data_IF_534556250979
#
_entry.id   IF_534556250979
#
_cell.length_a   1.000
_cell.length_b   1.000
_cell.length_c   1.000
_cell.angle_alpha   90.00
_cell.angle_beta   90.00
_cell.angle_gamma   90.00
#
_symmetry.space_group_name_H-M   'P 1'
#
loop_
_entity.id
_entity.type
_entity.pdbx_description
1 polymer ?
#
# COMPACT_ATOMS: atom_id res chain seq x y z
N UNK A 1 8.61 4.24 0.03
CA UNK A 1 7.66 4.28 1.44
C UNK A 1 9.26 3.66 2.32
N UNK A 2 9.22 4.51 3.29
CA UNK A 2 10.19 4.52 4.58
C UNK A 2 9.47 3.94 6.04
N UNK A 3 9.78 3.31 7.33
CA UNK A 3 9.24 3.74 8.03
C UNK A 3 8.93 4.68 8.90
N UNK A 4 9.37 6.14 8.27
CA UNK A 4 8.83 7.19 8.71
C UNK A 4 7.51 7.33 8.10
N UNK A 5 6.90 6.89 6.82
CA UNK A 5 6.35 7.36 6.29
C UNK A 5 5.12 7.07 6.65
N UNK A 6 5.16 5.88 7.43
CA UNK A 6 4.04 4.79 8.00
C UNK A 6 2.75 5.94 8.79
N UNK A 7 2.92 6.38 9.32
CA UNK A 7 1.55 7.54 10.19
C UNK A 7 1.35 7.90 9.31
N UNK A 8 2.01 9.00 8.29
CA UNK A 8 1.04 10.06 7.62
C UNK A 8 0.58 9.46 6.36
N UNK A 9 1.05 7.73 5.90
CA UNK A 9 -0.01 7.09 5.13
C UNK A 9 -0.82 6.59 5.79
N UNK A 10 -0.83 5.69 6.88
CA UNK A 10 -2.11 5.80 7.75
C UNK A 10 -2.98 6.73 7.57
N UNK A 11 -2.80 7.74 8.29
CA UNK A 11 -4.05 8.87 7.81
C UNK A 11 -4.47 9.11 6.90
N UNK A 12 -3.45 9.25 5.82
CA UNK A 12 -3.81 9.25 4.56
C UNK A 12 -4.75 8.19 4.54
N UNK A 13 -4.55 7.11 4.59
CA UNK A 13 -5.38 5.53 4.21
C UNK A 13 -6.82 5.71 4.94
N UNK A 14 -6.76 6.49 6.38
CA UNK A 14 -8.00 6.53 7.07
C UNK A 14 -9.12 7.63 6.58
N UNK A 15 -8.19 8.97 6.03
CA UNK A 15 -8.79 9.81 5.61
C UNK A 15 -9.97 9.68 3.98
N UNK A 16 -8.86 8.94 3.23
CA UNK A 16 -9.51 8.37 1.71
C UNK A 16 -10.62 7.24 1.96
N UNK A 17 -9.88 6.63 2.95
CA UNK A 17 -11.11 4.57 2.96
C UNK A 17 -11.99 4.78 4.22
N UNK A 18 -12.50 6.00 4.52
CA UNK A 18 -13.27 5.79 5.87
C UNK A 18 -13.89 4.42 5.97
N UNK A 19 -14.33 3.50 5.23
CA UNK A 19 -15.09 2.14 5.76
C UNK A 19 -14.18 1.14 5.24
N UNK A 20 -12.82 1.51 5.04
CA UNK A 20 -11.92 0.08 4.80
C UNK A 20 -10.79 0.75 5.69
N UNK A 21 -10.80 0.74 7.11
CA UNK A 21 -9.91 0.95 8.15
C UNK A 21 -8.54 -0.25 8.35
N UNK A 22 -7.63 0.26 7.85
CA UNK A 22 -6.65 -1.23 8.66
C UNK A 22 -5.42 -0.58 9.86
N UNK A 23 -5.32 -1.33 9.97
CA UNK A 23 -4.05 -1.30 11.89
C UNK A 23 -2.79 -0.68 10.92
N UNK A 24 -2.07 -0.49 12.09
CA UNK A 24 -0.81 0.30 11.84
C UNK A 24 -0.19 -0.79 11.35
N UNK A 25 -0.16 -2.24 11.92
CA UNK A 25 0.52 -3.52 12.26
C UNK A 25 0.95 -3.77 10.52
N UNK A 26 -0.50 -3.98 9.77
CA UNK A 26 -0.42 -4.19 8.31
C UNK A 26 0.20 -3.43 7.63
N UNK A 27 0.02 -2.01 7.73
CA UNK A 27 0.92 -1.20 6.91
C UNK A 27 2.64 -1.18 7.00
N UNK A 28 3.18 -1.59 8.35
CA UNK A 28 4.43 -2.33 8.64
C UNK A 28 4.56 -3.95 8.23
N UNK A 29 3.44 -4.34 8.37
CA UNK A 29 3.84 -5.67 7.75
C UNK A 29 4.30 -5.54 6.36
N UNK A 30 3.19 -4.90 5.60
CA UNK A 30 3.20 -4.65 4.01
C UNK A 30 4.70 -4.18 3.62
N UNK A 31 4.84 -2.92 4.30
CA UNK A 31 6.55 -2.34 4.19
C UNK A 31 7.72 -3.26 4.52
N UNK A 32 7.40 -4.04 5.35
CA UNK A 32 8.47 -5.36 5.81
C UNK A 32 8.96 -6.16 4.45
N UNK A 33 7.66 -6.85 4.31
CA UNK A 33 7.23 -8.30 3.59
C UNK A 33 7.78 -7.92 2.02
N UNK A 34 7.61 -6.69 1.62
CA UNK A 34 7.53 -6.25 0.27
C UNK A 34 7.77 -4.21 -0.08
N UNK A 35 9.03 -4.35 0.29
CA UNK A 35 9.47 -2.90 0.57
C UNK A 35 9.37 -2.51 -0.75
N UNK A 36 9.64 -2.79 -1.99
CA UNK A 36 10.04 -2.67 -3.16
C UNK A 36 8.49 -2.82 -3.90
N UNK A 37 7.25 -2.93 -3.20
CA UNK A 37 6.03 -2.53 -3.61
C UNK A 37 5.18 -1.67 -2.88
N UNK A 38 5.94 -0.69 -1.73
CA UNK A 38 5.26 0.19 -1.25
C UNK A 38 6.05 1.94 -1.53
N UNK A 39 5.28 2.67 -1.81
CA UNK A 39 5.71 4.10 -2.74
C UNK A 39 4.28 4.86 -1.85
N UNK A 40 4.69 6.00 -1.89
CA UNK A 40 4.74 7.95 -1.14
C UNK A 40 4.52 8.22 -1.89
N UNK A 41 4.00 9.17 -2.68
CA UNK A 41 3.63 10.72 -3.89
C UNK A 41 3.47 11.45 -2.77
N UNK A 42 5.03 11.97 -2.69
CA UNK A 42 5.31 13.34 -1.37
C UNK A 42 5.08 14.34 -2.41
N UNK A 43 4.56 15.25 -1.77
CA UNK A 43 4.60 17.33 -1.62
C UNK A 43 5.21 17.80 -0.78
N UNK A 44 5.13 19.75 -1.20
CA UNK A 44 5.79 19.79 0.05
C UNK A 44 4.99 20.31 0.95
N UNK A 45 3.05 19.76 0.90
CA UNK A 45 2.22 19.78 1.77
C UNK A 45 2.40 18.52 2.63
N UNK A 46 2.97 17.77 1.95
CA UNK A 46 2.49 16.21 2.91
C UNK A 46 2.40 14.90 1.88
N UNK A 47 1.82 13.66 2.33
CA UNK A 47 1.60 12.47 1.26
C UNK A 47 0.45 13.07 0.67
N UNK A 48 0.39 13.00 -0.73
CA UNK A 48 -0.67 13.35 -1.46
C UNK A 48 -1.15 11.67 -2.19
N UNK A 49 -0.29 10.77 -2.07
CA UNK A 49 -0.68 9.46 -2.53
C UNK A 49 0.22 8.43 -2.11
N UNK A 50 -0.45 7.13 -1.92
CA UNK A 50 0.56 6.12 -1.30
C UNK A 50 0.14 4.76 -2.44
N UNK A 51 1.01 3.78 -2.81
CA UNK A 51 0.98 2.66 -3.73
C UNK A 51 1.31 1.47 -2.23
N UNK A 52 0.49 0.35 -2.02
CA UNK A 52 0.77 -0.61 -1.49
C UNK A 52 0.75 -1.82 -2.81
N UNK A 53 2.05 -2.98 -2.58
CA UNK A 53 1.42 -3.96 -3.44
C UNK A 53 2.35 -5.26 -2.78
N UNK A 54 2.10 -6.20 -2.82
CA UNK A 54 2.94 -7.15 -2.33
C UNK A 54 2.82 -8.98 -3.16
N UNK A 55 3.84 -9.82 -3.05
CA UNK A 55 3.18 -10.89 -3.52
C UNK A 55 2.35 -11.58 -2.94
N UNK A 56 1.39 -11.95 -3.43
CA UNK A 56 0.40 -13.46 -2.90
C UNK A 56 0.27 -14.81 -3.54
N UNK A 57 0.32 -15.55 -2.40
CA UNK A 57 0.06 -17.33 -3.25
C UNK A 57 -0.93 -17.46 -2.86
N UNK A 58 -2.08 -17.26 -3.57
CA UNK A 58 -3.83 -17.79 -3.31
C UNK A 58 -4.73 -17.35 -4.23
N UNK A 59 -5.80 -18.03 -4.16
CA UNK A 59 -7.12 -17.64 -5.45
C UNK A 59 -7.74 -16.48 -4.18
N UNK A 60 -7.69 -16.69 -3.41
CA UNK A 60 -8.88 -15.97 -1.99
C UNK A 60 -7.63 -15.00 -1.66
N UNK A 61 -8.36 -13.23 -1.38
CA UNK A 61 -7.80 -12.28 -1.39
C UNK A 61 -7.90 -12.33 0.27
N UNK A 62 -7.12 -12.15 1.09
CA UNK A 62 -7.12 -12.05 2.62
C UNK A 62 -8.18 -11.53 2.55
N UNK A 63 -9.12 -11.36 3.72
CA UNK A 63 -9.67 -10.30 4.42
C UNK A 63 -8.52 -8.94 4.57
N UNK A 64 -9.40 -7.78 4.40
CA UNK A 64 -8.99 -6.63 4.85
C UNK A 64 -8.56 -6.56 6.61
N UNK A 65 -7.46 -5.92 6.60
CA UNK A 65 -6.87 -5.55 7.75
C UNK A 65 -6.46 -6.75 8.52
N UNK A 66 -5.64 -7.98 7.55
CA UNK A 66 -5.06 -8.96 8.05
C UNK A 66 -3.58 -9.15 7.74
N UNK A 67 -2.78 -9.66 8.79
CA UNK A 67 -1.90 -9.85 8.66
C UNK A 67 -1.57 -11.24 7.82
N UNK A 68 -0.65 -11.05 6.84
CA UNK A 68 0.05 -11.95 5.88
C UNK A 68 0.06 -12.89 6.81
N UNK A 69 0.51 -14.70 6.27
CA UNK A 69 1.43 -14.77 6.85
C UNK A 69 3.02 -14.75 5.76
N UNK A 70 4.37 -15.41 6.59
CA UNK A 70 4.90 -15.26 5.92
C UNK A 70 5.05 -16.05 4.45
N UNK A 71 5.36 -15.26 3.65
CA UNK A 71 6.02 -15.54 1.97
C UNK A 71 7.16 -16.02 2.41
N UNK A 72 7.27 -16.96 1.30
CA UNK A 72 8.18 -17.73 1.17
C UNK A 72 9.55 -16.53 0.47
N UNK A 73 10.38 -15.99 1.32
CA UNK A 73 11.39 -15.14 0.43
C UNK A 73 11.90 -15.46 -0.46
N UNK A 74 12.05 -16.96 -1.30
CA UNK A 74 12.56 -17.35 -1.89
C UNK A 74 11.53 -18.83 -2.79
N UNK A 75 10.99 -18.14 -4.29
CA UNK A 75 11.26 -19.19 -4.80
C UNK A 75 10.78 -18.55 -6.32
N UNK A 76 12.09 -18.39 -7.38
CA UNK A 76 12.16 -18.24 -8.80
C UNK A 76 11.56 -18.89 -10.10
N UNK A 77 10.16 -18.49 -9.64
CA UNK A 77 9.22 -19.51 -10.71
C UNK A 77 7.84 -18.23 -10.66
N UNK A 78 7.94 -17.35 -10.90
CA UNK A 78 6.93 -16.80 -12.32
C UNK A 78 5.59 -16.92 -12.04
N UNK A 79 4.97 -17.33 -10.75
CA UNK A 79 3.36 -17.44 -10.59
C UNK A 79 3.07 -16.72 -9.70
N UNK A 80 3.42 -15.41 -9.07
CA UNK A 80 2.55 -14.65 -8.10
C UNK A 80 1.56 -13.45 -8.99
N UNK A 81 0.50 -13.70 -8.73
CA UNK A 81 -0.41 -12.64 -8.85
C UNK A 81 0.06 -11.29 -7.80
N UNK A 82 0.49 -10.39 -8.37
CA UNK A 82 0.84 -9.54 -7.65
C UNK A 82 -0.29 -8.29 -7.50
N UNK A 83 -0.51 -8.46 -6.19
CA UNK A 83 -2.04 -7.59 -5.19
C UNK A 83 -1.32 -6.25 -5.30
N UNK A 84 -1.73 -5.78 -6.67
CA UNK A 84 -1.60 -4.11 -6.36
C UNK A 84 -2.86 -3.15 -5.38
N UNK A 85 -2.95 -2.51 -4.68
CA UNK A 85 -3.35 -1.71 -4.21
C UNK A 85 -3.31 -0.30 -4.34
N UNK A 86 -3.17 0.14 -5.43
CA UNK A 86 -2.82 1.78 -6.15
C UNK A 86 -3.86 2.63 -5.49
N UNK A 87 -3.70 3.45 -4.61
CA UNK A 87 -5.00 4.65 -3.81
C UNK A 87 -4.35 6.02 -3.92
N UNK A 88 -4.81 6.66 -4.98
CA UNK A 88 -3.90 7.73 -5.17
C UNK A 88 -5.52 8.94 -4.18
N UNK A 89 -4.52 9.55 -3.52
CA UNK A 89 -5.72 11.35 -3.16
C UNK A 89 -5.41 12.16 -4.37
N UNK A 90 -6.31 12.29 -5.20
CA UNK A 90 -6.68 13.33 -5.92
C UNK A 90 -7.00 14.25 -5.11
N UNK A 91 -6.12 15.27 -4.80
CA UNK A 91 -5.96 16.47 -4.27
C UNK A 91 -6.06 17.65 -5.68
N UNK A 92 -7.30 17.78 -6.36
CA UNK A 92 -7.61 18.35 -7.29
C UNK A 92 -7.26 17.92 -8.53
N UNK A 93 -7.83 17.13 -9.24
CA UNK A 93 -7.78 16.79 -11.09
C UNK A 93 -6.58 17.96 -11.62
N UNK A 94 -5.73 16.95 -11.91
CA UNK A 94 -4.91 17.89 -13.31
C UNK A 94 -5.75 18.55 -14.60
N UNK A 95 -6.01 19.64 -14.03
CA UNK A 95 -6.67 20.61 -15.50
C UNK A 95 -5.01 20.64 -16.31
N UNK A 96 -5.53 19.67 -17.43
CA UNK A 96 -5.02 20.16 -18.92
C UNK A 96 -5.88 21.24 -19.09
N UNK A 97 -4.64 22.25 -19.26
CA UNK A 97 -4.53 23.66 -19.92
C UNK A 97 -4.82 23.27 -21.37
N UNK A 98 -6.06 24.33 -21.76
CA UNK A 98 -5.90 23.79 -23.04
C UNK A 98 -4.46 23.42 -24.30
#
# INVERSE_FOLDING_TARGET
>A
MTPDDLDATQDLAAHIHTDYPESHEVFTQRLTVAPEGCHVLASPNGLEGYMISHPWQGTITPALNTLLPPCPHTQTDGTFTTWLSLRLHAGKALRSKP
#
